data_IF_988107329708
#
_entry.id   IF_988107329708
#
_cell.length_a   1.000
_cell.length_b   1.000
_cell.length_c   1.000
_cell.angle_alpha   90.00
_cell.angle_beta   90.00
_cell.angle_gamma   90.00
#
_symmetry.space_group_name_H-M   'P 1'
#
loop_
_entity.id
_entity.type
_entity.pdbx_description
1 polymer ?
#
# COMPACT_ATOMS: atom_id res chain seq x y z
N UNK A 1 19.55 -16.61 1.49
CA UNK A 1 18.19 -17.52 1.55
C UNK A 1 17.35 -16.76 2.48
N UNK A 2 16.08 -15.80 2.63
CA UNK A 2 15.80 -15.23 3.48
C UNK A 2 14.22 -15.29 2.82
N UNK A 3 13.96 -16.66 3.92
CA UNK A 3 12.08 -16.96 3.86
C UNK A 3 11.60 -16.34 4.42
N UNK A 4 11.05 -15.33 4.20
CA UNK A 4 10.05 -14.69 5.62
C UNK A 4 8.71 -15.08 5.70
N UNK A 5 9.55 -16.15 7.29
CA UNK A 5 8.33 -16.21 8.30
C UNK A 5 7.32 -15.44 8.90
N UNK A 6 6.42 -15.12 6.99
CA UNK A 6 5.39 -14.30 7.29
C UNK A 6 4.15 -15.10 6.63
N UNK A 7 3.97 -16.07 6.15
CA UNK A 7 3.18 -17.09 5.66
C UNK A 7 2.56 -17.79 6.64
N UNK A 8 2.35 -17.37 7.77
CA UNK A 8 1.09 -18.15 8.66
C UNK A 8 1.02 -17.50 9.75
N UNK A 9 0.13 -15.87 9.55
CA UNK A 9 -0.50 -15.84 10.82
C UNK A 9 -1.77 -14.77 10.43
N UNK A 10 -2.52 -16.18 10.09
CA UNK A 10 -4.14 -16.04 10.13
C UNK A 10 -4.53 -15.49 11.21
N UNK A 11 -4.67 -14.38 11.30
CA UNK A 11 -5.51 -13.82 12.83
C UNK A 11 -6.87 -14.09 12.02
N UNK A 12 -7.87 -14.99 12.25
CA UNK A 12 -9.76 -14.98 12.17
C UNK A 12 -9.82 -13.44 13.21
N UNK A 13 -9.76 -12.39 12.66
CA UNK A 13 -10.63 -11.62 13.57
C UNK A 13 -12.10 -11.28 13.37
N UNK A 14 -12.83 -11.76 14.15
CA UNK A 14 -14.27 -11.79 14.36
C UNK A 14 -14.39 -9.98 13.84
N UNK A 15 -14.56 -9.57 12.42
CA UNK A 15 -15.04 -8.42 12.17
C UNK A 15 -16.50 -7.92 11.33
N UNK A 16 -17.14 -7.30 12.07
CA UNK A 16 -18.32 -7.29 11.46
C UNK A 16 -18.09 -6.14 10.19
N UNK A 17 -18.26 -7.13 9.04
CA UNK A 17 -18.59 -5.90 7.90
C UNK A 17 -19.49 -6.00 7.21
N UNK A 18 -20.40 -4.99 6.74
CA UNK A 18 -21.57 -5.16 5.66
C UNK A 18 -21.42 -6.02 4.53
N UNK A 19 -22.02 -7.14 4.64
CA UNK A 19 -22.26 -8.03 3.88
C UNK A 19 -22.02 -7.19 2.35
N UNK A 20 -22.96 -6.35 2.40
CA UNK A 20 -23.26 -5.64 0.61
C UNK A 20 -22.14 -4.94 0.47
N UNK A 21 -21.07 -4.08 1.17
CA UNK A 21 -19.90 -3.74 1.30
C UNK A 21 -18.97 -5.08 0.60
N UNK A 22 -18.77 -5.55 1.00
CA UNK A 22 -17.64 -6.87 0.52
C UNK A 22 -18.68 -7.76 -0.47
N UNK A 23 -19.58 -7.38 -1.33
CA UNK A 23 -20.49 -8.45 -2.32
C UNK A 23 -19.90 -7.42 -2.92
N UNK A 24 -20.24 -6.09 -3.46
CA UNK A 24 -19.91 -5.29 -4.14
C UNK A 24 -18.37 -5.40 -4.39
N UNK A 25 -17.53 -5.41 -3.39
CA UNK A 25 -16.02 -5.38 -3.45
C UNK A 25 -15.60 -6.51 -4.09
N UNK A 26 -15.92 -7.92 -4.30
CA UNK A 26 -15.68 -8.86 -4.37
C UNK A 26 -15.91 -8.98 -5.96
N UNK A 27 -17.11 -8.43 -6.36
CA UNK A 27 -17.71 -7.92 -7.55
C UNK A 27 -17.47 -6.83 -8.77
N UNK A 28 -16.86 -6.11 -7.92
CA UNK A 28 -15.75 -4.73 -8.40
C UNK A 28 -14.43 -5.33 -8.67
N UNK A 29 -14.16 -5.99 -7.40
CA UNK A 29 -11.92 -6.26 -7.23
C UNK A 29 -11.77 -7.54 -8.11
N UNK A 30 -12.88 -8.65 -8.32
CA UNK A 30 -12.21 -9.67 -9.09
C UNK A 30 -12.20 -10.81 -8.25
N UNK A 31 -12.15 -10.38 -6.73
CA UNK A 31 -11.56 -11.63 -5.69
C UNK A 31 -12.33 -12.20 -5.48
N UNK A 32 -11.99 -14.05 -5.39
CA UNK A 32 -12.76 -15.03 -4.93
C UNK A 32 -13.20 -15.33 -3.33
N UNK A 33 -12.37 -14.39 -2.95
CA UNK A 33 -12.74 -14.55 -1.12
C UNK A 33 -13.06 -13.31 -0.55
N UNK A 34 -13.76 -13.47 0.94
CA UNK A 34 -13.89 -12.25 1.58
C UNK A 34 -12.15 -12.17 1.81
N UNK A 35 -11.44 -12.88 2.65
CA UNK A 35 -10.39 -12.48 2.99
C UNK A 35 -9.35 -11.59 1.90
N UNK A 36 -9.30 -12.11 0.94
CA UNK A 36 -8.86 -11.59 -0.30
C UNK A 36 -9.15 -10.42 -0.57
N UNK A 37 -10.40 -9.85 -0.76
CA UNK A 37 -10.84 -8.59 -0.87
C UNK A 37 -10.00 -7.58 0.17
N UNK A 38 -9.88 -8.13 1.79
CA UNK A 38 -9.65 -7.28 2.83
C UNK A 38 -8.57 -7.02 2.76
N UNK A 39 -7.58 -8.34 2.42
CA UNK A 39 -6.12 -7.80 2.33
C UNK A 39 -5.75 -7.09 1.41
N UNK A 40 -6.28 -7.17 0.48
CA UNK A 40 -6.12 -6.20 -0.98
C UNK A 40 -6.46 -4.65 -0.53
N UNK A 41 -7.84 -4.11 0.12
CA UNK A 41 -8.55 -3.15 0.60
C UNK A 41 -7.17 -2.48 1.66
N UNK A 42 -6.73 -3.33 3.09
CA UNK A 42 -5.78 -3.34 3.79
C UNK A 42 -4.44 -2.64 2.79
N UNK A 43 -3.90 -3.15 1.89
CA UNK A 43 -2.95 -2.75 1.09
C UNK A 43 -3.24 -1.17 0.38
N UNK A 44 -4.50 -1.39 -0.66
CA UNK A 44 -4.47 -0.16 -0.64
C UNK A 44 -4.19 0.84 0.03
N UNK A 45 -5.34 1.01 1.76
CA UNK A 45 -5.56 2.15 2.34
C UNK A 45 -4.42 2.22 2.84
N UNK A 46 -3.29 1.40 3.03
CA UNK A 46 -2.15 1.61 3.81
C UNK A 46 -1.23 2.29 2.93
N UNK A 47 -1.20 2.19 1.34
CA UNK A 47 -0.26 2.44 0.34
C UNK A 47 -0.94 4.00 0.33
N UNK A 48 -2.18 4.07 0.29
CA UNK A 48 -2.88 5.71 -0.23
C UNK A 48 -2.26 6.39 1.27
N UNK A 49 -2.07 6.07 2.38
CA UNK A 49 -2.05 6.43 3.38
C UNK A 49 -0.49 7.32 3.45
N UNK A 50 0.50 5.92 2.78
CA UNK A 50 2.18 6.21 2.84
C UNK A 50 2.51 7.57 1.86
N UNK A 51 1.09 7.42 0.23
CA UNK A 51 1.36 8.36 -0.45
C UNK A 51 1.10 10.04 -0.12
N UNK A 52 -0.31 10.44 0.61
CA UNK A 52 -0.45 11.53 1.34
C UNK A 52 0.79 11.51 2.68
N UNK A 53 1.81 10.98 3.23
CA UNK A 53 2.88 11.75 4.20
C UNK A 53 3.81 11.81 3.31
N UNK A 54 3.96 11.35 2.10
CA UNK A 54 5.06 11.99 0.83
C UNK A 54 4.67 13.55 0.72
N UNK A 55 3.25 13.45 0.70
CA UNK A 55 2.60 14.85 0.21
C UNK A 55 3.33 15.78 1.47
N UNK A 56 3.33 15.35 2.28
CA UNK A 56 3.80 16.15 3.77
C UNK A 56 5.10 16.91 3.73
N UNK A 57 6.05 16.27 2.55
CA UNK A 57 7.24 16.40 2.57
C UNK A 57 7.73 17.25 1.67
N UNK A 58 6.80 17.94 1.23
CA UNK A 58 6.26 18.84 -0.09
C UNK A 58 6.74 20.14 0.73
N UNK A 59 8.39 20.97 0.46
CA UNK A 59 8.65 21.97 1.02
C UNK A 59 9.01 21.82 2.68
N UNK A 60 9.27 20.60 2.59
CA UNK A 60 10.33 20.44 3.90
C UNK A 60 11.63 20.28 3.40
N UNK A 61 11.94 19.77 2.53
CA UNK A 61 12.84 19.29 1.74
C UNK A 61 14.20 20.67 0.93
N UNK A 62 15.17 20.93 2.00
CA UNK A 62 15.85 21.57 1.20
C UNK A 62 16.96 21.32 0.19
N UNK A 63 17.14 21.58 -0.60
CA UNK A 63 18.00 21.47 -1.93
C UNK A 63 18.89 22.24 -1.58
N UNK A 64 20.21 21.63 -2.02
CA UNK A 64 21.69 22.52 -2.10
C UNK A 64 21.36 23.28 -3.49
N UNK A 65 21.78 24.45 -3.46
CA UNK A 65 21.92 25.31 -4.35
C UNK A 65 22.77 25.09 -5.72
N UNK A 66 23.77 23.73 -5.70
CA UNK A 66 24.77 23.32 -6.32
C UNK A 66 24.30 21.92 -7.14
N UNK A 67 23.01 21.37 -6.38
CA UNK A 67 22.54 19.89 -6.60
C UNK A 67 22.60 19.38 -8.14
N UNK A 68 23.20 19.12 -9.02
CA UNK A 68 22.64 18.65 -10.31
C UNK A 68 22.35 17.48 -10.47
N UNK A 69 21.14 16.81 -10.41
CA UNK A 69 20.49 15.80 -11.00
C UNK A 69 20.74 15.23 -11.82
N UNK A 70 20.98 15.93 -12.96
CA UNK A 70 21.54 15.42 -14.54
C UNK A 70 22.63 14.51 -14.55
N UNK A 71 23.41 14.84 -13.23
CA UNK A 71 24.57 13.86 -13.23
C UNK A 71 24.63 12.21 -13.29
N UNK A 72 23.77 12.24 -12.46
CA UNK A 72 22.84 10.30 -12.13
C UNK A 72 22.42 9.88 -13.26
N UNK A 73 21.80 10.59 -13.98
CA UNK A 73 21.29 10.39 -15.56
C UNK A 73 21.91 9.94 -16.86
N UNK A 74 23.03 10.79 -16.49
CA UNK A 74 23.99 10.74 -17.68
C UNK A 74 25.19 9.02 -17.27
N UNK A 75 25.05 8.78 -16.03
CA UNK A 75 25.84 7.67 -15.85
C UNK A 75 24.62 6.42 -15.89
N UNK A 76 23.65 6.04 -16.58
CA UNK A 76 23.05 5.25 -16.95
C UNK A 76 23.47 4.60 -18.06
#
# INVERSE_FOLDING_TARGET
>A
MHIALWDNLHMTTNLEIDENLIKEALELGGHPTQDAVIEEALREYIQRRKQLKIMELFGTIEYEDDYDYKQQRRSR
#
